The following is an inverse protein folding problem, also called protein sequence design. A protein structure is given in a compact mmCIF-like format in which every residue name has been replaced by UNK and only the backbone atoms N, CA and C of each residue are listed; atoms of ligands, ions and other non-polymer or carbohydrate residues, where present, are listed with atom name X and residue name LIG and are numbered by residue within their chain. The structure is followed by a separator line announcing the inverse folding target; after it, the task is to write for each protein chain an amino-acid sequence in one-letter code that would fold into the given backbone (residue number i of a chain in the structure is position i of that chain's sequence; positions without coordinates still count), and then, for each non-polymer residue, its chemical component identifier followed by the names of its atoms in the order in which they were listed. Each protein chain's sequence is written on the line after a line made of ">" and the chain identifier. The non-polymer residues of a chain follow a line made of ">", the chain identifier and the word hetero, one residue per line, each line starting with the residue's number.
data_IF_884313546037
#
_entry.id   IF_884313546037
#
_cell.length_a   1.000
_cell.length_b   1.000
_cell.length_c   1.000
_cell.angle_alpha   90.00
_cell.angle_beta   90.00
_cell.angle_gamma   90.00
#
_symmetry.space_group_name_H-M   'P 1'
#
loop_
_entity.id
_entity.type
_entity.pdbx_description
1 polymer ?
#
# COMPACT_ATOMS: atom_id res chain seq x y z
N UNK A 1 -8.33 -21.12 -14.44
CA UNK A 1 -7.82 -20.43 -15.98
C UNK A 1 -7.49 -18.95 -15.29
N UNK A 2 -6.31 -18.31 -16.50
CA UNK A 2 -6.13 -17.22 -15.66
C UNK A 2 -7.28 -15.83 -16.65
N UNK A 3 -6.91 -14.67 -15.09
CA UNK A 3 -8.18 -13.65 -16.18
C UNK A 3 -7.42 -13.19 -17.24
N UNK A 4 -6.28 -13.26 -17.70
CA UNK A 4 -6.33 -12.86 -19.12
C UNK A 4 -6.88 -13.98 -20.29
N UNK A 5 -7.11 -15.18 -19.83
CA UNK A 5 -7.96 -16.24 -20.87
C UNK A 5 -9.37 -15.62 -20.51
N UNK A 6 -9.54 -15.65 -19.49
CA UNK A 6 -11.22 -15.82 -19.49
C UNK A 6 -11.58 -13.81 -19.71
N UNK A 7 -10.95 -12.89 -19.91
CA UNK A 7 -11.24 -11.83 -20.55
C UNK A 7 -11.03 -11.91 -22.32
N UNK A 8 -9.98 -13.08 -22.83
CA UNK A 8 -10.25 -13.09 -24.44
C UNK A 8 -11.65 -13.41 -24.66
N UNK A 9 -11.87 -14.82 -23.74
CA UNK A 9 -12.89 -15.51 -24.16
C UNK A 9 -14.19 -14.55 -24.19
N UNK A 10 -14.37 -13.53 -22.80
CA UNK A 10 -15.23 -12.62 -23.01
C UNK A 10 -15.57 -11.97 -24.44
N UNK A 11 -14.37 -11.45 -24.60
CA UNK A 11 -14.72 -10.65 -26.09
C UNK A 11 -14.72 -11.85 -27.19
N UNK A 12 -14.05 -13.12 -26.89
CA UNK A 12 -14.66 -14.10 -28.42
C UNK A 12 -16.48 -14.00 -28.31
N UNK A 13 -17.07 -14.39 -27.09
CA UNK A 13 -18.16 -14.43 -27.14
C UNK A 13 -19.03 -13.33 -27.53
N UNK A 14 -18.67 -12.37 -27.23
CA UNK A 14 -18.77 -10.78 -27.74
C UNK A 14 -19.33 -10.47 -29.14
N UNK A 15 -17.60 -10.72 -29.75
CA UNK A 15 -17.14 -10.79 -31.05
C UNK A 15 -18.13 -11.55 -32.45
N UNK A 16 -18.82 -12.68 -31.40
CA UNK A 16 -19.21 -13.81 -32.61
C UNK A 16 -20.92 -13.81 -32.47
N UNK A 17 -21.26 -13.00 -31.23
CA UNK A 17 -22.64 -13.05 -31.23
C UNK A 17 -23.53 -12.10 -32.26
N UNK A 18 -24.35 -12.41 -32.94
CA UNK A 18 -25.45 -11.62 -34.14
C UNK A 18 -26.07 -10.45 -32.86
N UNK A 19 -25.32 -9.32 -32.51
CA UNK A 19 -26.62 -8.44 -31.57
C UNK A 19 -26.18 -8.57 -30.00
N UNK A 20 -26.91 -7.69 -28.95
CA UNK A 20 -26.60 -7.93 -27.94
C UNK A 20 -26.90 -9.27 -27.48
N UNK A 21 -26.13 -9.57 -25.98
CA UNK A 21 -26.42 -10.17 -25.21
C UNK A 21 -26.91 -10.06 -23.82
N UNK A 22 -27.79 -10.90 -23.16
CA UNK A 22 -28.08 -10.53 -22.36
C UNK A 22 -27.06 -10.85 -20.70
N UNK A 23 -27.10 -10.34 -20.16
CA UNK A 23 -25.92 -10.38 -19.06
C UNK A 23 -26.20 -11.76 -18.39
N UNK A 24 -27.06 -12.42 -17.61
CA UNK A 24 -27.45 -13.92 -17.16
C UNK A 24 -27.03 -14.90 -18.37
N UNK A 25 -27.22 -14.66 -19.47
CA UNK A 25 -26.78 -15.42 -20.77
C UNK A 25 -25.27 -15.31 -20.99
N UNK A 26 -25.38 -14.03 -21.04
CA UNK A 26 -23.10 -14.06 -21.07
C UNK A 26 -22.37 -14.93 -19.69
N UNK A 27 -23.22 -14.75 -18.99
CA UNK A 27 -22.37 -15.21 -17.86
C UNK A 27 -22.51 -16.73 -17.61
N UNK A 28 -23.96 -17.35 -18.07
CA UNK A 28 -23.61 -18.46 -18.40
C UNK A 28 -22.72 -18.91 -19.11
N UNK A 29 -22.65 -18.48 -20.54
CA UNK A 29 -22.26 -18.57 -22.22
C UNK A 29 -20.62 -19.00 -20.91
N UNK A 30 -20.33 -17.97 -20.01
CA UNK A 30 -18.57 -18.04 -19.96
C UNK A 30 -18.14 -18.86 -18.47
N UNK A 31 -19.28 -19.32 -18.11
CA UNK A 31 -19.24 -20.55 -16.81
C UNK A 31 -19.03 -19.56 -15.50
N UNK A 32 -19.42 -18.21 -15.11
CA UNK A 32 -19.23 -17.48 -14.18
C UNK A 32 -20.58 -16.68 -14.00
N UNK A 33 -20.24 -16.71 -12.52
CA UNK A 33 -21.30 -15.76 -11.71
C UNK A 33 -21.56 -14.15 -12.25
N UNK A 34 -23.01 -13.36 -12.57
CA UNK A 34 -23.07 -12.14 -12.85
C UNK A 34 -22.17 -10.98 -12.78
N UNK A 35 -21.86 -11.28 -10.92
CA UNK A 35 -21.21 -10.19 -11.23
C UNK A 35 -19.77 -10.16 -11.62
N UNK A 36 -19.34 -11.59 -12.20
CA UNK A 36 -17.64 -11.34 -12.31
C UNK A 36 -17.58 -10.89 -13.63
N UNK A 37 -19.14 -11.52 -14.72
CA UNK A 37 -19.00 -10.56 -15.77
C UNK A 37 -18.91 -8.99 -15.67
N UNK A 38 -19.71 -8.53 -14.73
CA UNK A 38 -19.70 -7.05 -14.58
C UNK A 38 -18.09 -6.33 -13.89
N UNK A 39 -17.57 -7.84 -13.43
CA UNK A 39 -16.23 -7.37 -13.28
C UNK A 39 -15.46 -6.81 -14.52
N UNK A 40 -15.34 -8.15 -15.14
CA UNK A 40 -14.76 -8.44 -16.45
C UNK A 40 -15.00 -7.17 -17.52
N UNK A 41 -16.45 -7.06 -17.74
CA UNK A 41 -16.70 -5.74 -18.25
C UNK A 41 -16.26 -4.45 -18.14
N UNK A 42 -16.10 -4.34 -16.25
CA UNK A 42 -15.34 -2.92 -15.95
C UNK A 42 -14.05 -2.91 -16.50
N UNK A 43 -13.17 -4.29 -16.42
CA UNK A 43 -11.63 -4.20 -16.84
C UNK A 43 -11.29 -3.68 -18.45
N UNK A 44 -12.82 -4.86 -19.59
CA UNK A 44 -12.16 -3.86 -20.67
C UNK A 44 -12.68 -2.89 -21.11
N UNK A 45 -13.63 -1.85 -20.35
CA UNK A 45 -13.64 -0.83 -20.59
C UNK A 45 -12.57 -0.18 -20.04
N UNK A 46 -11.67 -0.39 -19.00
CA UNK A 46 -10.56 0.58 -18.17
C UNK A 46 -10.04 0.57 -19.04
N UNK A 47 -9.63 -0.70 -19.84
CA UNK A 47 -8.46 -0.94 -21.16
C UNK A 47 -8.98 -0.34 -22.09
N UNK A 48 -10.06 0.40 -22.34
CA UNK A 48 -10.24 1.19 -23.81
C UNK A 48 -11.27 0.31 -24.34
N UNK A 49 -11.74 -0.90 -24.57
CA UNK A 49 -12.68 -1.91 -24.87
C UNK A 49 -14.14 -1.61 -24.82
N UNK A 50 -14.53 -1.04 -25.71
CA UNK A 50 -15.73 -0.33 -25.72
C UNK A 50 -16.73 -1.73 -25.53
N UNK A 51 -17.17 -2.18 -24.39
CA UNK A 51 -18.69 -3.22 -24.70
C UNK A 51 -19.98 -2.06 -23.45
N UNK A 52 -20.81 -2.09 -24.89
CA UNK A 52 -21.80 -1.07 -24.47
C UNK A 52 -23.13 -1.97 -23.97
N UNK A 53 -23.79 -1.32 -22.88
CA UNK A 53 -24.87 -2.47 -22.31
C UNK A 53 -25.64 -1.60 -23.12
N UNK A 54 -26.68 -2.12 -24.02
CA UNK A 54 -28.02 -1.24 -24.81
C UNK A 54 -29.38 -1.49 -23.91
N UNK A 55 -29.83 -1.07 -23.26
CA UNK A 55 -31.27 -0.93 -22.44
C UNK A 55 -32.01 -1.81 -22.60
N UNK A 56 -32.72 -2.97 -21.88
CA UNK A 56 -33.42 -4.05 -22.07
C UNK A 56 -32.83 -4.70 -23.16
N UNK A 57 -32.21 -5.09 -23.80
CA UNK A 57 -30.99 -6.12 -24.73
C UNK A 57 -29.74 -6.56 -24.42
N UNK A 58 -29.18 -6.11 -23.41
CA UNK A 58 -27.82 -6.84 -22.96
C UNK A 58 -26.84 -6.02 -23.27
N UNK A 59 -25.50 -6.48 -23.79
CA UNK A 59 -23.97 -6.58 -23.61
C UNK A 59 -23.80 -6.72 -25.47
N UNK A 60 -22.81 -5.16 -26.06
CA UNK A 60 -22.53 -5.67 -27.13
C UNK A 60 -21.31 -4.75 -27.93
N UNK A 61 -20.21 -6.22 -27.79
CA UNK A 61 -18.97 -4.80 -28.79
C UNK A 61 -19.30 -4.56 -30.25
N UNK A 62 -19.40 -2.97 -30.23
CA UNK A 62 -19.63 -1.94 -31.71
C UNK A 62 -18.61 -2.51 -32.70
N UNK A 63 -19.10 -2.62 -33.84
CA UNK A 63 -18.23 -2.76 -35.19
C UNK A 63 -16.62 -2.24 -35.56
N UNK A 64 -17.05 -1.04 -34.63
CA UNK A 64 -15.48 -0.04 -34.35
C UNK A 64 -15.10 0.19 -33.50
N UNK A 65 -14.57 -0.70 -32.89
CA UNK A 65 -13.92 -0.80 -31.49
C UNK A 65 -12.26 -1.30 -31.80
N UNK A 66 -11.49 -0.71 -31.76
CA UNK A 66 -10.12 -0.70 -31.98
C UNK A 66 -9.56 -1.50 -30.61
N UNK A 67 -9.29 -2.86 -30.94
CA UNK A 67 -8.81 -3.61 -29.82
C UNK A 67 -7.50 -2.84 -29.30
N UNK A 68 -6.50 -2.97 -28.33
CA UNK A 68 -5.76 -2.25 -28.21
C UNK A 68 -4.32 -3.05 -28.73
N UNK A 69 -3.24 -3.24 -29.52
CA UNK A 69 -2.32 -4.08 -30.30
C UNK A 69 -1.84 -4.47 -28.96
N UNK A 70 -1.97 -6.29 -28.89
CA UNK A 70 -1.04 -6.93 -27.69
C UNK A 70 -0.94 -6.19 -26.49
N UNK A 71 -1.17 -5.51 -25.94
CA UNK A 71 -1.22 -5.18 -24.56
C UNK A 71 -1.93 -6.26 -23.65
N UNK A 72 -2.44 -7.29 -23.56
CA UNK A 72 -2.74 -8.67 -23.50
C UNK A 72 -1.18 -9.84 -23.49
N UNK A 73 -0.23 -8.90 -23.72
CA UNK A 73 1.13 -10.02 -23.35
C UNK A 73 1.92 -8.69 -22.77
N UNK A 74 2.10 -8.91 -21.63
CA UNK A 74 3.29 -8.44 -20.93
C UNK A 74 4.09 -9.85 -21.94
N UNK A 75 6.17 -9.23 -22.31
CA UNK A 75 6.95 -9.68 -22.61
C UNK A 75 6.90 -10.94 -21.75
N UNK A 76 6.89 -12.29 -22.63
CA UNK A 76 7.63 -13.38 -21.48
C UNK A 76 8.80 -12.68 -21.57
N UNK A 77 9.57 -13.24 -20.25
CA UNK A 77 11.11 -13.67 -20.07
C UNK A 77 11.84 -14.19 -20.78
N UNK A 78 12.99 -13.56 -21.63
CA UNK A 78 13.69 -14.35 -22.20
C UNK A 78 13.81 -15.24 -21.74
N UNK A 79 13.98 -16.64 -22.29
CA UNK A 79 14.32 -17.71 -21.06
C UNK A 79 15.90 -17.78 -21.41
N UNK A 80 16.66 -16.96 -19.67
CA UNK A 80 18.06 -16.49 -20.08
C UNK A 80 18.56 -15.89 -19.36
N UNK A 81 17.78 -14.59 -18.13
CA UNK A 81 18.49 -13.86 -16.83
C UNK A 81 17.67 -14.40 -15.94
N UNK A 82 18.69 -14.76 -15.34
CA UNK A 82 18.24 -15.24 -13.79
C UNK A 82 18.76 -13.92 -12.74
N UNK A 83 19.12 -12.58 -13.05
CA UNK A 83 20.24 -11.62 -12.26
C UNK A 83 19.58 -10.57 -12.27
N UNK A 84 18.82 -10.33 -13.06
CA UNK A 84 18.28 -8.81 -12.50
C UNK A 84 17.13 -8.49 -11.66
N UNK A 85 17.41 -7.59 -10.84
CA UNK A 85 16.43 -7.74 -9.74
C UNK A 85 15.25 -7.36 -9.76
N UNK A 86 14.09 -8.03 -9.36
CA UNK A 86 12.82 -7.96 -9.50
C UNK A 86 11.85 -6.21 -9.71
N UNK A 87 11.69 -5.90 -10.30
CA UNK A 87 11.07 -4.34 -10.48
C UNK A 87 10.46 -3.48 -9.11
N UNK A 88 10.56 -3.16 -8.52
CA UNK A 88 9.52 -2.22 -7.42
C UNK A 88 9.48 -0.83 -7.77
N UNK A 89 8.05 -0.81 -7.67
CA UNK A 89 7.30 0.07 -8.51
C UNK A 89 6.47 0.77 -6.91
N UNK A 90 6.90 1.79 -6.42
CA UNK A 90 6.30 2.58 -5.38
C UNK A 90 5.11 3.55 -5.35
N UNK A 91 3.82 3.04 -5.25
CA UNK A 91 2.91 4.26 -5.10
C UNK A 91 2.53 5.02 -3.94
N UNK A 92 2.16 6.49 -4.08
CA UNK A 92 2.49 7.13 -3.24
C UNK A 92 1.93 8.69 -3.09
N UNK A 93 1.84 9.56 -1.73
CA UNK A 93 1.42 11.05 -2.05
C UNK A 93 2.64 11.10 -1.05
N UNK A 94 3.90 12.24 -1.52
CA UNK A 94 4.85 13.39 -0.66
C UNK A 94 3.84 13.73 1.00
N UNK A 95 2.48 14.07 0.62
CA UNK A 95 1.79 14.45 2.00
C UNK A 95 1.13 12.98 3.01
N UNK A 96 1.80 12.08 2.43
CA UNK A 96 0.72 10.96 3.25
C UNK A 96 1.96 9.86 3.66
N UNK A 97 1.22 8.82 4.61
CA UNK A 97 2.11 7.77 5.18
C UNK A 97 3.14 7.25 3.86
N UNK A 98 2.99 7.41 2.93
CA UNK A 98 4.29 7.29 2.05
C UNK A 98 5.83 7.62 2.18
N UNK A 99 5.28 8.92 2.81
CA UNK A 99 6.96 9.03 3.24
C UNK A 99 7.51 8.04 4.22
N UNK A 100 6.88 7.10 5.17
CA UNK A 100 7.54 6.13 5.66
C UNK A 100 8.31 5.29 5.06
N UNK A 101 7.46 5.01 4.24
CA UNK A 101 7.52 3.77 3.03
C UNK A 101 8.92 4.45 1.98
N UNK A 102 8.91 5.74 1.73
CA UNK A 102 10.14 6.31 1.05
C UNK A 102 11.46 6.64 1.53
N UNK A 103 11.38 6.99 2.96
CA UNK A 103 12.54 6.60 3.70
C UNK A 103 13.01 5.12 4.30
N UNK A 104 12.24 4.02 4.45
CA UNK A 104 12.60 2.49 4.29
C UNK A 104 13.23 2.25 2.93
N UNK A 105 12.72 3.19 1.83
CA UNK A 105 13.39 2.77 0.27
C UNK A 105 14.80 3.23 0.06
N UNK A 106 15.09 4.08 0.77
CA UNK A 106 16.15 4.61 0.94
C UNK A 106 17.47 4.42 1.83
N UNK A 107 17.29 3.92 3.30
CA UNK A 107 17.85 2.98 3.76
C UNK A 107 18.22 1.58 2.91
N UNK A 108 17.49 1.15 2.27
CA UNK A 108 17.71 0.03 1.87
C UNK A 108 18.67 0.24 0.46
N UNK A 109 18.67 1.43 0.10
CA UNK A 109 19.35 1.55 -1.18
C UNK A 109 18.92 0.94 -2.64
N UNK A 110 17.81 0.83 -2.35
CA UNK A 110 17.23 0.19 -3.67
C UNK A 110 16.86 0.98 -4.89
N UNK A 111 16.92 0.34 -5.57
CA UNK A 111 16.79 1.12 -7.04
C UNK A 111 14.99 1.22 -7.19
N UNK A 112 13.67 1.71 -7.12
CA UNK A 112 12.23 1.93 -7.56
C UNK A 112 12.22 2.86 -8.61
N UNK A 113 10.84 2.67 -9.04
CA UNK A 113 9.82 3.78 -9.86
C UNK A 113 8.64 3.95 -8.82
N UNK A 114 9.08 4.99 -8.49
CA UNK A 114 7.85 6.18 -7.67
C UNK A 114 6.82 6.66 -8.99
N UNK A 115 5.71 6.21 -8.55
CA UNK A 115 3.96 6.92 -8.77
C UNK A 115 3.33 7.50 -8.00
N UNK A 116 3.49 9.04 -8.18
CA UNK A 116 2.53 9.91 -7.66
C UNK A 116 1.50 9.97 -7.55
N UNK A 117 0.66 9.80 -6.91
CA UNK A 117 -0.78 9.66 -6.99
C UNK A 117 -1.42 11.06 -6.32
N UNK A 118 -2.17 11.94 -7.04
CA UNK A 118 -3.08 13.01 -6.23
C UNK A 118 -3.92 12.69 -5.37
N UNK A 119 -4.36 13.11 -4.05
CA UNK A 119 -5.38 12.97 -3.15
C UNK A 119 -7.04 12.66 -3.84
N UNK A 120 -7.97 11.72 -3.40
CA UNK A 120 -8.84 11.66 -4.24
C UNK A 120 -9.08 11.08 -5.19
N UNK A 121 -9.81 11.71 -6.35
CA UNK A 121 -10.21 10.52 -7.84
C UNK A 121 -9.21 9.90 -8.17
N UNK A 122 -7.39 9.59 -7.95
CA UNK A 122 -6.75 9.05 -8.97
C UNK A 122 -6.73 7.81 -8.00
N UNK A 123 -6.97 8.21 -6.42
CA UNK A 123 -6.73 6.80 -5.55
C UNK A 123 -8.00 5.91 -5.69
N UNK A 124 -8.72 6.64 -6.41
CA UNK A 124 -10.01 5.52 -6.70
C UNK A 124 -10.03 5.19 -8.11
N UNK A 125 -9.35 5.63 -9.15
CA UNK A 125 -8.92 4.81 -10.08
C UNK A 125 -9.36 2.94 -9.76
N UNK A 126 -10.38 2.57 -11.32
CA UNK A 126 -9.92 0.89 -11.03
C UNK A 126 -8.70 0.51 -10.92
N UNK A 127 -7.69 1.06 -12.05
CA UNK A 127 -6.00 0.67 -11.64
C UNK A 127 -5.65 0.71 -10.63
N UNK A 128 -5.71 1.55 -9.65
CA UNK A 128 -4.88 1.71 -8.61
C UNK A 128 -5.92 1.37 -7.57
N UNK A 129 -7.27 0.85 -7.50
CA UNK A 129 -8.20 -0.09 -6.69
C UNK A 129 -7.50 -1.89 -6.88
N UNK A 130 -7.37 -1.69 -7.91
CA UNK A 130 -6.57 -3.25 -7.98
C UNK A 130 -5.58 -3.58 -7.30
N UNK A 131 -4.62 -2.94 -7.25
CA UNK A 131 -3.30 -2.76 -6.13
C UNK A 131 -3.92 -2.25 -4.70
N UNK A 132 -4.28 -1.47 -4.24
CA UNK A 132 -4.77 -1.03 -3.09
C UNK A 132 -6.55 -0.95 -3.24
N UNK A 133 -7.08 -1.92 -3.21
CA UNK A 133 -8.87 -1.88 -2.56
C UNK A 133 -9.16 -0.67 -1.39
N UNK A 134 -8.61 -0.19 -0.26
CA UNK A 134 -8.95 0.49 0.22
C UNK A 134 -8.53 1.98 -0.94
N UNK A 135 -8.33 2.14 -1.29
CA UNK A 135 -7.61 3.26 -2.19
C UNK A 135 -7.14 4.28 -1.56
N UNK A 136 -5.78 3.58 -0.80
CA UNK A 136 -4.98 4.70 0.15
C UNK A 136 -3.65 4.12 -0.39
N UNK A 137 -3.09 4.89 0.18
CA UNK A 137 -1.69 5.02 -0.21
C UNK A 137 -0.14 5.00 0.86
N UNK A 138 0.61 4.29 1.64
CA UNK A 138 1.76 3.52 0.34
C UNK A 138 1.04 2.31 -0.09
N UNK A 139 1.81 1.86 -1.38
CA UNK A 139 1.50 0.46 -1.84
C UNK A 139 2.91 -0.04 -2.11
N UNK A 140 2.97 -0.95 -2.97
CA UNK A 140 4.13 -1.70 -3.51
C UNK A 140 3.98 -2.54 -4.00
N UNK A 141 4.79 -2.61 -5.45
CA UNK A 141 5.00 -4.11 -6.21
C UNK A 141 6.10 -4.20 -6.52
N UNK A 142 6.37 -5.31 -6.03
CA UNK A 142 7.80 -6.01 -5.92
C UNK A 142 7.79 -7.59 -7.03
N UNK A 143 8.28 -6.69 -8.44
CA UNK A 143 7.84 -8.47 -9.03
C UNK A 143 6.34 -8.59 -9.31
N UNK A 144 5.81 -9.40 -9.21
CA UNK A 144 4.45 -9.98 -8.85
C UNK A 144 3.93 -9.41 -7.39
N UNK A 145 4.62 -9.51 -6.64
CA UNK A 145 4.03 -9.10 -4.94
C UNK A 145 3.78 -7.73 -4.87
N UNK A 146 1.69 -7.98 -5.04
CA UNK A 146 1.88 -6.46 -4.12
C UNK A 146 1.85 -6.31 -2.89
N UNK A 147 2.16 -5.53 -2.05
CA UNK A 147 2.08 -5.05 -0.49
C UNK A 147 1.54 -3.76 -0.32
N UNK A 148 0.47 -3.88 0.30
CA UNK A 148 -0.17 -2.78 1.14
C UNK A 148 -0.16 -2.68 2.67
N UNK A 149 -0.30 -1.45 3.47
CA UNK A 149 -0.03 -0.88 4.66
C UNK A 149 1.33 -0.90 5.14
N UNK A 150 1.59 0.46 5.46
CA UNK A 150 2.80 1.02 5.50
C UNK A 150 3.68 -0.25 6.30
N UNK A 151 3.56 -0.62 7.73
CA UNK A 151 3.78 -1.18 8.81
C UNK A 151 4.67 -3.04 7.80
N UNK A 152 3.42 -3.32 7.20
CA UNK A 152 3.62 -4.59 6.60
C UNK A 152 4.96 -4.55 5.28
N UNK A 153 4.43 -3.09 4.30
CA UNK A 153 5.69 -2.94 3.71
C UNK A 153 7.15 -2.91 3.90
N UNK A 154 7.27 -2.16 5.69
CA UNK A 154 8.59 -1.97 6.04
C UNK A 154 8.86 -3.51 6.35
N UNK A 155 8.22 -4.38 6.78
CA UNK A 155 8.47 -5.84 7.40
C UNK A 155 8.77 -6.50 5.85
N UNK A 156 8.41 -6.38 4.86
CA UNK A 156 8.23 -6.88 3.58
C UNK A 156 9.97 -6.47 3.09
N UNK A 157 9.56 -5.57 3.09
CA UNK A 157 11.26 -4.93 2.46
C UNK A 157 12.44 -4.79 3.12
N UNK A 158 12.00 -5.38 4.54
CA UNK A 158 13.41 -5.82 5.31
C UNK A 158 13.99 -6.94 5.03
N UNK A 159 13.25 -8.04 4.90
CA UNK A 159 12.87 -9.22 4.47
C UNK A 159 13.12 -9.62 2.84
N UNK A 160 12.84 -8.65 2.23
CA UNK A 160 13.37 -8.89 0.65
C UNK A 160 14.18 -8.55 0.27
N UNK A 161 15.48 -7.33 1.09
CA UNK A 161 16.29 -6.78 0.97
C UNK A 161 17.21 -7.36 2.34
N UNK A 162 17.74 -8.51 2.89
CA UNK A 162 18.00 -8.99 3.90
C UNK A 162 19.54 -8.28 4.29
N UNK A 163 19.99 -8.22 3.18
CA UNK A 163 21.53 -7.47 3.08
C UNK A 163 21.77 -6.60 4.15
N UNK A 164 20.54 -5.43 3.80
CA UNK A 164 20.42 -4.12 4.55
C UNK A 164 20.43 -4.37 6.20
N UNK A 165 20.20 -5.36 6.88
CA UNK A 165 19.95 -5.59 8.00
C UNK A 165 18.51 -4.81 9.00
N UNK A 166 17.73 -4.86 8.23
CA UNK A 166 16.79 -4.08 8.96
C UNK A 166 15.91 -5.20 9.44
N UNK A 167 16.16 -5.73 9.77
CA UNK A 167 15.17 -7.06 10.39
C UNK A 167 16.08 -7.81 11.32
N UNK A 168 15.89 -8.18 12.07
CA UNK A 168 16.73 -8.99 13.46
C UNK A 168 16.60 -10.47 12.38
N UNK A 169 17.13 -11.42 13.28
CA UNK A 169 17.09 -12.74 12.56
C UNK A 169 15.57 -13.35 12.99
N UNK A 170 15.01 -14.11 12.33
CA UNK A 170 13.47 -14.76 12.62
C UNK A 170 13.54 -15.35 14.14
N UNK A 171 14.74 -15.78 14.98
CA UNK A 171 14.86 -16.17 16.52
C UNK A 171 14.35 -15.18 16.90
N UNK A 172 14.80 -13.97 16.66
CA UNK A 172 14.61 -12.79 17.77
C UNK A 172 14.09 -11.07 17.30
N UNK A 173 13.01 -11.59 16.50
CA UNK A 173 12.05 -10.89 15.93
C UNK A 173 10.71 -10.75 17.11
N UNK A 174 10.75 -11.10 18.57
CA UNK A 174 9.77 -10.69 19.41
C UNK A 174 9.00 -8.96 19.52
N UNK A 175 10.57 -8.41 19.91
CA UNK A 175 10.08 -7.12 19.97
C UNK A 175 10.54 -6.41 18.80
N UNK A 176 10.45 -7.17 17.84
CA UNK A 176 10.52 -6.05 16.12
C UNK A 176 8.71 -6.47 15.71
N UNK A 177 8.25 -7.31 15.79
CA UNK A 177 6.93 -7.68 15.48
C UNK A 177 5.68 -6.91 16.32
N UNK A 178 6.45 -7.28 17.94
CA UNK A 178 5.65 -6.05 18.77
C UNK A 178 5.50 -4.58 18.14
N UNK A 179 6.31 -4.14 18.50
CA UNK A 179 6.57 -2.49 17.51
C UNK A 179 6.11 -2.34 16.88
N UNK A 180 5.95 -3.04 15.44
CA UNK A 180 5.33 -2.70 14.46
C UNK A 180 4.41 -2.83 14.21
N UNK A 181 3.58 -4.15 14.84
CA UNK A 181 1.53 -4.31 14.96
C UNK A 181 1.08 -3.40 15.89
N UNK A 182 1.96 -2.88 17.41
CA UNK A 182 1.73 -1.82 18.44
C UNK A 182 1.56 -0.66 17.56
N UNK A 183 1.99 -0.22 16.21
CA UNK A 183 2.00 0.84 15.49
C UNK A 183 0.90 1.33 14.58
N UNK A 184 0.80 -0.05 14.21
CA UNK A 184 0.00 -0.49 13.42
C UNK A 184 -1.45 -0.40 13.51
N UNK A 185 -1.43 -0.95 14.94
CA UNK A 185 -2.87 -1.43 15.31
C UNK A 185 -3.16 -0.62 16.49
N UNK A 186 -2.76 -0.89 17.74
CA UNK A 186 -3.18 0.07 18.93
C UNK A 186 -2.82 1.78 18.62
N UNK A 187 -1.35 2.29 18.52
CA UNK A 187 -0.78 3.97 18.07
C UNK A 187 -2.20 4.36 16.53
N UNK A 188 -2.41 3.55 15.56
CA UNK A 188 -2.75 4.52 15.00
C UNK A 188 -4.48 4.45 15.28
N UNK A 189 -5.03 3.23 16.06
CA UNK A 189 -6.48 3.65 16.42
C UNK A 189 -6.48 4.90 17.57
N UNK A 190 -5.84 5.24 18.87
CA UNK A 190 -5.64 6.17 19.82
C UNK A 190 -5.35 7.51 19.06
N UNK A 191 -4.38 7.75 18.07
CA UNK A 191 -4.22 9.03 17.11
C UNK A 191 -5.68 9.19 16.53
N UNK A 192 -6.19 8.59 15.75
CA UNK A 192 -7.34 8.48 15.60
C UNK A 192 -8.53 8.79 16.09
N UNK A 193 -8.95 8.30 16.89
CA UNK A 193 -9.72 8.32 18.31
C UNK A 193 -9.51 9.91 18.73
N UNK A 194 -8.64 10.06 19.11
CA UNK A 194 -8.18 11.39 19.48
C UNK A 194 -8.67 12.59 18.86
N UNK A 195 -8.15 12.65 17.56
CA UNK A 195 -7.95 13.37 16.54
C UNK A 195 -9.60 13.66 16.08
N UNK A 196 -10.28 12.87 15.93
CA UNK A 196 -12.04 12.67 15.85
C UNK A 196 -12.23 13.17 17.26
N UNK A 197 -12.01 13.50 18.64
CA UNK A 197 -12.61 13.90 19.08
C UNK A 197 -13.22 12.89 20.29
N UNK A 198 -12.80 11.75 19.81
CA UNK A 198 -13.44 10.28 20.52
C UNK A 198 -12.83 10.20 21.65
N UNK A 199 -13.70 10.24 22.71
CA UNK A 199 -13.01 9.68 24.20
C UNK A 199 -13.44 8.79 24.52
N UNK A 200 -12.91 7.56 24.88
CA UNK A 200 -13.64 6.54 24.90
C UNK A 200 -13.81 6.27 26.54
N UNK A 201 -15.06 6.32 26.84
CA UNK A 201 -15.40 5.20 28.38
C UNK A 201 -14.53 4.35 29.08
N UNK A 202 -14.38 4.33 30.41
CA UNK A 202 -13.36 3.32 30.72
C UNK A 202 -13.44 1.86 30.57
N UNK A 203 -15.10 1.44 30.40
CA UNK A 203 -15.14 -0.05 29.32
C UNK A 203 -15.43 0.61 28.53
N UNK A 204 -15.25 0.85 27.33
CA UNK A 204 -14.69 0.95 25.79
C UNK A 204 -13.46 0.84 25.89
N UNK A 205 -12.54 2.08 26.94
CA UNK A 205 -11.04 1.15 26.40
C UNK A 205 -10.75 0.09 27.20
N UNK A 206 -11.00 -0.27 27.70
CA UNK A 206 -10.95 -1.72 28.49
C UNK A 206 -11.21 -3.04 27.27
N UNK A 207 -11.91 -2.68 26.58
CA UNK A 207 -12.30 -3.25 25.16
C UNK A 207 -11.50 -2.91 24.02
N UNK A 208 -10.88 -1.72 23.56
CA UNK A 208 -10.11 -1.69 22.48
C UNK A 208 -9.00 -2.04 22.91
N UNK A 209 -8.31 -2.64 22.10
CA UNK A 209 -7.06 -3.17 22.02
C UNK A 209 -5.55 -1.67 21.82
N UNK A 210 -5.80 -0.94 21.81
CA UNK A 210 -5.14 0.41 21.96
C UNK A 210 -5.25 1.27 23.30
N UNK A 211 -6.43 0.37 24.24
CA UNK A 211 -6.44 1.32 25.25
C UNK A 211 -7.17 3.08 25.41
N UNK A 212 -6.69 3.60 26.52
CA UNK A 212 -7.30 4.98 26.18
C UNK A 212 -5.90 5.60 25.77
N UNK A 213 -5.94 7.07 25.05
CA UNK A 213 -4.69 7.74 24.70
C UNK A 213 -4.05 8.11 25.42
N UNK A 214 -3.66 8.24 26.71
CA UNK A 214 -2.79 8.70 27.54
C UNK A 214 -2.17 7.79 27.97
N UNK A 215 -2.93 6.13 28.06
CA UNK A 215 -2.21 5.06 28.25
C UNK A 215 -1.04 4.24 27.03
N UNK A 216 -1.99 4.54 26.11
CA UNK A 216 -0.53 4.57 25.02
C UNK A 216 0.05 5.08 25.12
N UNK A 217 -0.15 6.82 25.30
CA UNK A 217 1.40 7.53 25.02
C UNK A 217 2.43 7.47 25.89
N UNK A 218 2.04 7.06 27.18
CA UNK A 218 2.67 6.93 28.12
C UNK A 218 3.82 5.52 28.11
N UNK A 219 3.19 4.16 27.69
CA UNK A 219 3.17 3.12 26.47
C UNK A 219 4.58 3.19 26.03
N UNK A 220 4.15 3.88 24.94
CA UNK A 220 5.20 4.46 23.73
C UNK A 220 6.20 5.05 24.03
N UNK A 221 6.27 6.16 25.21
CA UNK A 221 7.18 7.30 25.60
C UNK A 221 8.44 5.98 26.58
N UNK A 222 7.83 5.21 27.89
CA UNK A 222 8.75 4.12 28.05
C UNK A 222 9.30 3.11 27.00
N UNK A 223 8.96 2.93 26.24
CA UNK A 223 9.53 2.09 25.22
C UNK A 223 10.54 2.59 24.56
N UNK A 224 10.61 3.86 24.31
CA UNK A 224 11.79 4.64 23.76
C UNK A 224 12.80 5.26 24.72
N UNK A 225 12.40 5.58 26.12
CA UNK A 225 13.19 6.08 27.27
C UNK A 225 14.69 5.67 27.53
N UNK A 226 15.82 6.07 26.95
CA UNK A 226 17.07 6.08 27.14
C UNK A 226 17.73 5.13 25.83
N UNK A 227 16.90 4.40 24.91
CA UNK A 227 17.18 3.76 23.89
C UNK A 227 17.27 4.39 22.59
N UNK A 228 18.26 4.04 21.93
CA UNK A 228 18.69 4.28 20.34
C UNK A 228 17.79 3.71 19.97
N UNK A 229 16.89 2.63 19.76
CA UNK A 229 16.13 1.46 18.89
C UNK A 229 15.23 1.01 19.85
N UNK A 230 14.24 0.91 19.17
CA UNK A 230 12.87 0.41 20.12
C UNK A 230 12.72 -0.95 20.25
N UNK A 231 13.66 -1.73 19.23
CA UNK A 231 13.06 -3.36 18.97
C UNK A 231 14.26 -4.15 19.18
N UNK A 232 15.68 -3.28 19.77
CA UNK A 232 17.01 -4.08 19.97
C UNK A 232 18.06 -2.99 20.19
N UNK A 233 19.47 -3.10 20.07
CA UNK A 233 20.68 -2.51 19.67
C UNK A 233 20.88 -1.76 18.64
N UNK A 234 19.77 -2.58 17.65
CA UNK A 234 20.05 -1.99 15.99
C UNK A 234 18.84 -1.19 15.53
N UNK A 235 19.01 -0.62 14.59
CA UNK A 235 18.38 0.46 13.67
C UNK A 235 17.79 -1.15 13.28
N UNK A 236 15.97 -0.27 12.49
CA UNK A 236 15.38 -1.77 12.18
C UNK A 236 14.32 -1.08 11.48
N UNK A 237 13.82 -1.55 10.38
CA UNK A 237 12.51 -1.04 10.07
C UNK A 237 11.44 -0.99 11.16
N UNK A 238 11.52 -1.23 12.30
CA UNK A 238 10.45 -0.83 13.52
C UNK A 238 10.68 0.65 13.57
N UNK A 239 12.14 0.70 13.77
CA UNK A 239 12.54 2.08 14.10
C UNK A 239 12.45 3.10 12.87
N UNK A 240 11.89 2.67 11.32
CA UNK A 240 11.18 3.72 10.19
C UNK A 240 9.93 4.07 10.73
N UNK A 241 9.50 2.99 10.90
CA UNK A 241 7.93 3.00 11.04
C UNK A 241 7.54 3.93 12.49
N UNK A 242 7.63 3.33 13.53
CA UNK A 242 7.46 3.82 15.04
C UNK A 242 8.05 5.07 15.21
N UNK A 243 9.58 5.59 14.27
CA UNK A 243 10.12 6.76 14.77
C UNK A 243 9.04 8.00 13.70
N UNK A 244 8.57 7.43 12.66
CA UNK A 244 8.15 7.94 11.68
C UNK A 244 6.44 8.68 12.82
N UNK A 245 5.95 7.85 12.91
CA UNK A 245 5.05 8.50 13.97
C UNK A 245 5.05 9.04 14.77
N UNK A 246 6.24 9.07 15.73
CA UNK A 246 6.29 9.86 16.64
C UNK A 246 7.10 11.31 16.40
N UNK A 247 7.76 11.22 15.44
CA UNK A 247 8.36 12.73 14.38
C UNK A 247 7.20 12.89 13.98
N UNK A 248 6.15 12.58 13.14
CA UNK A 248 5.22 13.23 12.16
C UNK A 248 4.51 13.71 13.67
N UNK A 249 3.95 12.99 14.54
CA UNK A 249 2.92 12.96 15.48
C UNK A 249 3.03 14.07 16.44
N UNK A 250 4.36 14.65 16.80
CA UNK A 250 4.79 15.83 17.20
C UNK A 250 4.59 16.99 16.37
N UNK A 251 4.69 16.69 14.75
CA UNK A 251 4.90 17.98 14.34
C UNK A 251 3.64 18.35 13.85
N UNK A 252 2.92 17.67 13.76
CA UNK A 252 1.44 17.48 14.02
C UNK A 252 0.71 17.93 14.70
N UNK A 253 0.59 17.74 16.13
CA UNK A 253 0.20 17.65 17.41
C UNK A 253 -0.80 16.34 17.84
N UNK A 254 -0.39 15.45 17.41
CA UNK A 254 -1.54 14.41 17.30
C UNK A 254 -1.00 13.15 18.74
N UNK A 255 0.62 13.38 18.57
CA UNK A 255 0.98 13.48 19.96
C UNK A 255 2.09 14.06 20.75
N UNK A 256 2.06 14.32 21.90
CA UNK A 256 2.91 15.30 22.42
C UNK A 256 4.00 15.63 22.40
N UNK A 257 4.83 16.77 22.81
CA UNK A 257 5.99 16.62 22.95
C UNK A 257 6.64 16.40 24.58
N UNK A 258 7.36 15.24 23.92
CA UNK A 258 8.36 14.60 25.08
C UNK A 258 9.37 14.83 25.21
N UNK A 259 10.10 14.54 26.08
CA UNK A 259 12.09 14.14 26.18
C UNK A 259 12.22 13.27 26.13
N UNK A 260 11.22 12.05 25.72
CA UNK A 260 11.51 10.60 25.67
C UNK A 260 11.51 10.69 24.08
N UNK A 261 10.42 11.14 23.40
CA UNK A 261 10.02 10.92 22.37
C UNK A 261 10.96 12.36 21.11
N UNK A 262 11.21 13.09 21.86
CA UNK A 262 12.60 13.91 21.22
C UNK A 262 13.57 13.43 21.24
N UNK A 263 14.34 12.98 21.94
CA UNK A 263 15.37 12.46 22.22
C UNK A 263 15.32 10.71 21.05
N UNK A 264 14.67 10.57 21.02
CA UNK A 264 14.20 9.18 20.04
C UNK A 264 13.96 9.67 18.85
N UNK A 265 13.47 10.56 17.92
CA UNK A 265 13.19 10.92 17.05
C UNK A 265 14.86 11.66 16.81
N UNK A 266 15.38 12.27 17.69
CA UNK A 266 16.65 13.35 17.16
C UNK A 266 17.58 12.55 16.86
N UNK A 267 17.60 11.06 16.94
CA UNK A 267 18.55 10.11 16.57
C UNK A 267 18.45 9.60 15.14
N UNK A 268 16.93 9.50 14.90
CA UNK A 268 16.77 9.14 13.71
C UNK A 268 16.63 9.97 12.69
N UNK A 269 15.97 11.06 12.68
CA UNK A 269 15.84 12.01 12.18
C UNK A 269 17.37 12.55 10.70
N UNK A 270 18.34 12.34 11.72
CA UNK A 270 19.26 12.54 11.15
C UNK A 270 19.90 11.71 10.56
N UNK A 271 19.92 10.67 10.36
CA UNK A 271 20.13 9.45 9.49
C UNK A 271 19.66 9.87 7.63
N UNK A 272 21.65 9.72 7.03
CA UNK A 272 21.43 10.04 5.73
C UNK A 272 20.20 9.94 4.75
N UNK A 273 19.96 8.77 5.00
CA UNK A 273 19.06 8.38 4.00
C UNK A 273 17.30 8.86 4.45
N UNK A 274 17.02 9.25 5.83
CA UNK A 274 16.20 10.00 6.05
C UNK A 274 15.98 11.45 5.56
N UNK A 275 17.21 12.21 5.61
CA UNK A 275 17.26 13.61 5.35
C UNK A 275 17.44 13.03 3.36
N UNK A 276 17.49 12.50 2.77
CA UNK A 276 17.70 11.96 1.12
C UNK A 276 15.89 12.14 1.24
N UNK A 277 15.10 11.48 2.07
CA UNK A 277 13.66 11.47 1.76
C UNK A 277 12.95 13.03 2.11
N UNK A 278 13.82 13.21 3.21
CA UNK A 278 12.98 15.01 3.46
C UNK A 278 13.70 16.05 1.95
N UNK A 279 14.61 15.80 1.85
CA UNK A 279 14.80 16.56 0.23
C UNK A 279 14.05 16.36 -1.05
N UNK A 280 13.64 15.03 -0.99
CA UNK A 280 12.80 14.65 -2.53
C UNK A 280 11.62 15.70 -1.97
N UNK A 281 10.75 15.47 -0.62
CA UNK A 281 9.48 16.06 -0.26
C UNK A 281 9.30 17.35 -0.50
N UNK A 282 10.82 17.95 -0.37
CA UNK A 282 10.55 19.51 -0.55
C UNK A 282 10.88 19.91 -1.82
N UNK A 283 11.78 18.87 -2.48
CA UNK A 283 11.87 19.54 -4.03
C UNK A 283 10.54 19.34 -4.49
N UNK A 284 9.57 18.36 -4.62
CA UNK A 284 8.39 17.75 -5.20
C UNK A 284 7.41 18.81 -4.76
N UNK A 285 7.42 19.04 -4.07
CA UNK A 285 6.21 20.44 -2.93
C UNK A 285 6.80 22.23 -3.33
N UNK A 286 7.64 21.91 -4.04
CA UNK A 286 8.29 23.11 -4.62
C UNK A 286 7.86 23.55 -5.99
N UNK A 287 6.89 22.43 -6.68
CA UNK A 287 6.60 22.40 -8.05
C UNK A 287 5.24 22.90 -8.05
#
# INVERSE_FOLDING_TARGET
>A
MTRTTHLQELLRVLRHHQGPIGGPELARALGVTLRHLYQDIAVLRAVGVEVVNEPGRGYVLPPEVKLPPAALAEPAPAAGAQDEPAPLIFYTNPLSRGGIVHWMLEELGATYRMVTLEYGAAMKTPEYLAINPLGKVPAIRHGETVVTEAAAICAYLADAFSEAGLAPPPAARGDYYRWLFFAAGPLESAIALNDLGVAPTAEQAMRLGSGDYWTLVETLAAAVAGRPYIAGDAFSAADVYVGSHIGWGMQFGTLPRRPEFEAYWAGLRERPAHRRCEAHIEQVLAR
#
